data_IF_609210150157
#
_entry.id   IF_609210150157
#
_cell.length_a   1.000
_cell.length_b   1.000
_cell.length_c   1.000
_cell.angle_alpha   90.00
_cell.angle_beta   90.00
_cell.angle_gamma   90.00
#
_symmetry.space_group_name_H-M   'P 1'
#
loop_
_entity.id
_entity.type
_entity.pdbx_description
1 polymer ?
#
# COMPACT_ATOMS: atom_id res chain seq x y z
N UNK A 1 -14.40 16.66 -22.70
CA UNK A 1 -15.80 16.63 -21.27
C UNK A 1 -17.06 15.91 -21.42
N UNK A 2 -17.49 15.83 -20.13
CA UNK A 2 -18.96 15.39 -20.48
C UNK A 2 -19.98 16.79 -20.74
N UNK A 3 -21.06 16.75 -21.61
CA UNK A 3 -21.92 17.85 -21.75
C UNK A 3 -22.08 18.80 -20.50
N UNK A 4 -22.51 19.95 -20.78
CA UNK A 4 -22.63 20.77 -19.67
C UNK A 4 -24.73 20.49 -18.96
N UNK A 5 -24.98 20.16 -17.81
CA UNK A 5 -25.91 20.20 -17.46
C UNK A 5 -26.64 21.60 -17.54
N UNK A 6 -27.87 22.28 -17.69
CA UNK A 6 -27.91 23.40 -17.33
C UNK A 6 -29.28 23.72 -16.48
N UNK A 7 -29.11 23.91 -15.36
CA UNK A 7 -29.82 24.56 -14.57
C UNK A 7 -30.73 25.82 -14.29
N UNK A 8 -31.71 25.62 -14.50
CA UNK A 8 -32.34 26.95 -14.81
C UNK A 8 -33.51 26.89 -13.38
N UNK A 9 -33.23 28.25 -12.92
CA UNK A 9 -34.21 28.88 -11.19
C UNK A 9 -34.55 29.75 -11.83
N UNK A 10 -36.10 29.69 -11.51
CA UNK A 10 -36.97 31.18 -11.17
C UNK A 10 -36.49 31.58 -9.84
N UNK A 11 -35.83 33.40 -9.49
CA UNK A 11 -35.90 33.80 -8.50
C UNK A 11 -36.90 34.50 -8.08
N UNK A 12 -36.75 35.26 -6.86
CA UNK A 12 -38.29 35.36 -6.03
C UNK A 12 -39.23 36.86 -6.68
N UNK A 13 -37.98 37.24 -7.14
CA UNK A 13 -37.76 38.31 -7.86
C UNK A 13 -38.46 38.61 -9.54
N UNK A 14 -38.46 37.06 -10.06
CA UNK A 14 -38.46 36.93 -11.27
C UNK A 14 -37.99 37.00 -12.41
N UNK A 15 -36.37 37.12 -11.94
CA UNK A 15 -35.40 36.86 -13.08
C UNK A 15 -35.28 35.31 -13.02
N UNK A 16 -34.87 34.82 -14.45
CA UNK A 16 -34.82 33.11 -13.93
C UNK A 16 -32.68 33.39 -14.66
N UNK A 17 -32.36 32.75 -13.34
CA UNK A 17 -31.39 32.52 -13.17
C UNK A 17 -31.13 31.16 -14.04
N UNK A 18 -29.77 30.69 -15.02
CA UNK A 18 -29.25 29.81 -15.54
C UNK A 18 -27.96 29.65 -15.35
N UNK A 19 -27.34 28.33 -14.75
CA UNK A 19 -26.02 28.01 -14.35
C UNK A 19 -26.28 26.60 -15.17
N UNK A 20 -24.49 26.86 -15.88
CA UNK A 20 -23.88 25.45 -16.35
C UNK A 20 -23.23 24.87 -15.21
N UNK A 21 -23.64 23.23 -15.21
CA UNK A 21 -22.57 22.63 -14.33
C UNK A 21 -21.90 21.42 -15.22
N UNK A 22 -20.55 21.13 -15.13
CA UNK A 22 -20.27 20.23 -15.58
C UNK A 22 -19.55 19.07 -14.57
N UNK A 23 -19.68 17.43 -14.62
CA UNK A 23 -18.86 16.60 -14.19
C UNK A 23 -17.29 16.93 -14.25
N UNK A 24 -16.45 17.29 -13.13
CA UNK A 24 -15.56 17.39 -12.85
C UNK A 24 -14.39 16.29 -13.36
N UNK A 25 -13.81 16.83 -14.47
CA UNK A 25 -12.44 15.61 -15.38
C UNK A 25 -10.88 15.50 -14.65
N UNK A 26 -11.50 16.26 -13.29
CA UNK A 26 -10.10 16.78 -12.64
C UNK A 26 -9.85 17.06 -11.29
N UNK A 27 -9.20 16.71 -10.00
CA UNK A 27 -9.62 17.52 -8.53
C UNK A 27 -9.03 18.58 -8.87
N UNK A 28 -7.59 19.04 -9.67
CA UNK A 28 -7.21 20.42 -9.94
C UNK A 28 -7.84 21.26 -9.15
N UNK A 29 -8.87 21.96 -10.16
CA UNK A 29 -9.58 23.08 -9.83
C UNK A 29 -10.41 23.09 -8.32
N UNK A 30 -11.03 22.03 -7.57
CA UNK A 30 -11.36 21.98 -6.65
C UNK A 30 -10.49 22.05 -5.04
N UNK A 31 -9.00 21.28 -5.24
CA UNK A 31 -7.87 21.88 -4.83
C UNK A 31 -7.53 23.24 -4.68
N UNK A 32 -7.50 24.20 -5.81
CA UNK A 32 -7.29 25.37 -5.96
C UNK A 32 -7.91 26.15 -5.01
N UNK A 33 -9.18 25.77 -5.16
CA UNK A 33 -10.17 26.71 -4.35
C UNK A 33 -10.11 26.34 -2.72
N UNK A 34 -9.58 25.22 -2.56
CA UNK A 34 -9.31 24.97 -1.10
C UNK A 34 -8.21 25.10 -0.79
N UNK A 35 -7.09 25.88 -1.31
CA UNK A 35 -5.68 26.49 -1.66
C UNK A 35 -6.37 27.81 -1.21
N UNK A 36 -6.54 28.44 -2.16
CA UNK A 36 -6.99 29.65 -2.19
C UNK A 36 -8.15 30.53 -1.10
N UNK A 37 -9.48 29.36 -0.30
CA UNK A 37 -10.19 29.77 1.14
C UNK A 37 -9.53 30.89 1.95
N UNK A 38 -8.18 30.49 1.87
CA UNK A 38 -7.76 31.60 2.85
C UNK A 38 -6.21 31.78 2.56
N UNK A 39 -5.76 32.58 2.80
CA UNK A 39 -4.43 33.52 2.89
C UNK A 39 -3.57 32.43 3.17
N UNK A 40 -2.26 32.32 3.00
CA UNK A 40 -0.92 31.30 3.44
C UNK A 40 0.11 32.04 3.40
N UNK A 41 0.98 31.55 4.67
CA UNK A 41 2.80 31.32 4.78
C UNK A 41 3.16 30.75 4.26
N UNK A 42 4.94 31.12 3.44
CA UNK A 42 5.49 30.30 2.81
C UNK A 42 5.85 28.80 4.29
N UNK A 43 5.64 29.43 5.05
CA UNK A 43 5.88 28.58 6.98
C UNK A 43 4.89 27.28 6.41
N UNK A 44 3.80 27.54 6.10
CA UNK A 44 2.76 26.52 5.54
C UNK A 44 3.25 25.22 4.24
N UNK A 45 3.71 25.96 3.84
CA UNK A 45 4.45 25.26 1.95
C UNK A 45 5.52 24.05 3.10
N UNK A 46 5.59 23.02 2.52
CA UNK A 46 4.84 22.38 0.99
C UNK A 46 3.48 21.82 1.51
N UNK A 47 2.47 22.77 1.59
CA UNK A 47 0.93 21.96 1.52
C UNK A 47 0.61 20.92 0.78
N UNK A 48 -0.10 19.90 1.14
CA UNK A 48 -0.20 18.85 0.56
C UNK A 48 -1.94 18.21 0.57
N UNK A 49 -2.34 18.40 -0.70
CA UNK A 49 -3.66 17.95 -0.59
C UNK A 49 -4.32 16.99 -0.91
N UNK A 50 -4.75 16.20 -0.32
CA UNK A 50 -5.36 14.77 -1.15
C UNK A 50 -6.18 14.15 -1.63
N UNK A 51 -6.94 13.55 -2.18
CA UNK A 51 -7.86 13.57 -2.66
C UNK A 51 -8.21 11.96 -3.06
N UNK A 52 -9.07 10.88 -2.73
CA UNK A 52 -9.60 9.84 -3.42
C UNK A 52 -10.46 10.00 -4.64
N UNK A 53 -10.30 10.81 -5.07
CA UNK A 53 -11.66 11.26 -6.15
C UNK A 53 -12.19 11.19 -7.40
N UNK A 54 -13.46 10.88 -7.01
CA UNK A 54 -14.03 10.25 -8.69
C UNK A 54 -14.02 11.27 -9.27
N UNK A 55 -14.16 11.08 -11.15
CA UNK A 55 -13.99 11.93 -11.75
C UNK A 55 -14.57 11.22 -12.95
N UNK A 56 -14.51 12.53 -14.19
CA UNK A 56 -15.46 11.84 -14.87
C UNK A 56 -14.84 12.34 -16.38
N UNK A 57 -14.65 11.39 -17.45
CA UNK A 57 -14.11 11.78 -18.65
C UNK A 57 -14.99 11.07 -20.20
N UNK A 58 -14.95 12.12 -20.56
CA UNK A 58 -16.17 11.56 -22.18
C UNK A 58 -15.03 10.73 -23.16
N UNK A 59 -14.87 9.83 -22.86
CA UNK A 59 -13.94 8.71 -23.47
C UNK A 59 -14.97 8.44 -24.85
N UNK A 60 -14.07 8.52 -26.02
CA UNK A 60 -15.21 8.23 -27.08
C UNK A 60 -15.28 6.27 -27.00
N UNK A 61 -16.63 5.69 -27.35
CA UNK A 61 -17.18 4.61 -27.25
C UNK A 61 -16.04 3.37 -27.22
N UNK A 62 -15.14 3.39 -28.57
CA UNK A 62 -14.62 3.15 -28.65
C UNK A 62 -13.23 2.92 -28.46
N UNK A 63 -12.79 3.66 -27.42
CA UNK A 63 -11.80 3.92 -26.73
C UNK A 63 -12.00 3.23 -25.55
N UNK A 64 -13.09 2.84 -24.71
CA UNK A 64 -13.09 2.62 -23.56
C UNK A 64 -13.32 1.18 -23.85
N UNK A 65 -12.49 0.24 -22.56
CA UNK A 65 -11.84 -1.12 -22.72
C UNK A 65 -11.97 -1.64 -21.13
N UNK A 66 -12.20 -2.51 -20.86
CA UNK A 66 -12.94 -3.09 -19.32
C UNK A 66 -12.19 -1.94 -18.30
N UNK A 67 -10.89 -2.48 -17.46
CA UNK A 67 -11.13 -1.56 -16.58
C UNK A 67 -9.90 -0.37 -16.58
N UNK A 68 -8.88 -0.75 -17.76
CA UNK A 68 -8.03 -0.03 -18.44
C UNK A 68 -8.31 1.57 -19.07
N UNK A 69 -9.87 1.35 -19.27
CA UNK A 69 -10.13 2.49 -19.98
C UNK A 69 -11.41 2.92 -19.29
N UNK A 70 -11.96 3.41 -18.77
CA UNK A 70 -13.25 3.81 -18.48
C UNK A 70 -13.79 5.39 -18.14
N UNK A 71 -15.10 5.71 -18.11
CA UNK A 71 -15.51 7.41 -18.56
C UNK A 71 -15.56 7.79 -16.69
N UNK A 72 -16.13 6.62 -15.86
CA UNK A 72 -15.93 7.34 -14.27
C UNK A 72 -14.61 6.85 -13.86
N UNK A 73 -13.88 7.57 -12.92
CA UNK A 73 -12.03 6.97 -12.56
C UNK A 73 -12.29 7.47 -11.17
N UNK A 74 -11.75 6.97 -10.32
CA UNK A 74 -11.33 6.94 -9.08
C UNK A 74 -9.63 7.05 -8.78
N UNK A 75 -9.47 8.18 -9.15
CA UNK A 75 -7.79 8.82 -8.79
C UNK A 75 -7.35 8.79 -7.31
N UNK A 76 -6.13 8.66 -7.23
CA UNK A 76 -5.73 8.72 -5.77
C UNK A 76 -5.00 9.93 -5.58
N UNK A 77 -5.33 11.10 -6.23
CA UNK A 77 -4.96 12.17 -6.80
C UNK A 77 -4.61 12.83 -5.10
N UNK A 78 -3.26 13.91 -5.65
CA UNK A 78 -2.98 15.18 -4.87
C UNK A 78 -2.22 16.16 -5.43
N UNK A 79 -2.42 16.95 -4.91
CA UNK A 79 -1.83 18.14 -5.13
C UNK A 79 -1.16 19.27 -4.27
N UNK A 80 0.32 19.47 -4.70
CA UNK A 80 1.07 19.57 -3.36
C UNK A 80 1.36 21.22 -4.01
N UNK A 81 1.56 21.98 -3.40
CA UNK A 81 1.85 23.44 -3.49
C UNK A 81 3.22 23.96 -2.40
N UNK A 82 4.01 24.66 -3.21
CA UNK A 82 5.27 24.53 -2.81
C UNK A 82 6.22 25.63 -3.18
N UNK A 83 7.38 26.50 -2.97
CA UNK A 83 8.11 27.60 -3.15
C UNK A 83 8.88 26.71 -4.15
N UNK A 84 9.57 27.53 -5.08
CA UNK A 84 10.11 26.95 -6.00
C UNK A 84 11.69 26.32 -5.12
N UNK A 85 12.12 26.82 -3.92
CA UNK A 85 13.39 26.26 -3.72
C UNK A 85 12.85 24.75 -3.05
N UNK A 86 11.96 24.64 -2.40
CA UNK A 86 11.36 23.22 -2.12
C UNK A 86 11.17 22.48 -3.18
N UNK A 87 10.97 22.87 -4.61
CA UNK A 87 10.91 21.95 -5.87
C UNK A 87 11.20 20.83 -5.74
N UNK A 88 12.56 21.04 -5.57
CA UNK A 88 13.82 19.67 -5.33
C UNK A 88 13.46 18.09 -4.46
N UNK A 89 13.02 18.92 -3.35
CA UNK A 89 12.91 18.21 -2.42
C UNK A 89 11.37 17.29 -2.14
N UNK A 90 10.44 18.42 -2.97
CA UNK A 90 9.27 17.43 -3.00
C UNK A 90 9.01 16.97 -3.92
N UNK A 91 9.72 16.70 -4.89
CA UNK A 91 9.55 15.59 -5.99
C UNK A 91 10.65 14.76 -5.52
N UNK A 92 11.65 14.88 -4.83
CA UNK A 92 12.38 13.32 -4.50
C UNK A 92 11.44 12.62 -3.56
N UNK A 93 10.80 13.38 -2.47
CA UNK A 93 9.89 12.80 -1.47
C UNK A 93 8.71 11.67 -2.16
N UNK A 94 8.16 12.41 -3.17
CA UNK A 94 7.04 11.88 -4.21
C UNK A 94 7.27 10.58 -5.02
N UNK A 95 8.61 10.55 -5.76
CA UNK A 95 9.63 9.69 -6.66
C UNK A 95 9.85 8.51 -5.77
N UNK A 96 9.85 8.94 -4.12
CA UNK A 96 10.82 7.80 -3.36
C UNK A 96 9.31 6.64 -2.57
N UNK A 97 8.16 8.11 -2.68
CA UNK A 97 6.92 7.26 -2.44
C UNK A 97 6.44 6.42 -3.75
N UNK A 98 6.86 6.97 -4.74
CA UNK A 98 6.43 6.12 -5.77
C UNK A 98 7.18 4.12 -6.20
N UNK A 99 8.60 4.50 -5.54
CA UNK A 99 9.18 3.35 -5.49
C UNK A 99 8.89 2.65 -4.13
N UNK A 100 8.16 3.01 -3.09
CA UNK A 100 7.92 2.40 -1.90
C UNK A 100 6.90 1.75 -2.37
N UNK A 101 5.89 2.41 -3.06
CA UNK A 101 4.15 1.69 -3.17
C UNK A 101 4.73 0.55 -4.64
N UNK A 102 5.66 0.87 -5.42
CA UNK A 102 6.02 -0.66 -6.52
C UNK A 102 6.58 -1.78 -5.93
N UNK A 103 7.34 -1.24 -5.10
CA UNK A 103 8.29 -2.34 -4.40
C UNK A 103 7.57 -3.24 -3.47
N UNK A 104 6.50 -2.89 -2.77
CA UNK A 104 5.49 -3.35 -1.75
C UNK A 104 4.36 -3.86 -2.93
N UNK A 105 4.02 -3.73 -4.29
CA UNK A 105 3.51 -4.73 -4.99
C UNK A 105 4.38 -5.17 -5.24
N UNK A 106 5.76 -5.09 -5.65
CA UNK A 106 6.14 -6.34 -6.57
C UNK A 106 6.46 -6.06 -7.67
N UNK A 107 6.25 -4.76 -8.45
CA UNK A 107 6.01 -4.19 -9.68
C UNK A 107 7.70 -3.83 -9.78
N UNK A 108 8.67 -4.22 -11.26
CA UNK A 108 9.34 -4.47 -11.17
C UNK A 108 9.89 -3.69 -12.76
N UNK A 109 9.47 -4.26 -13.59
CA UNK A 109 9.14 -3.90 -15.16
C UNK A 109 8.34 -2.76 -15.34
N UNK A 110 9.43 -1.37 -15.73
CA UNK A 110 8.91 0.17 -15.71
C UNK A 110 10.04 0.52 -16.08
N UNK A 111 9.71 1.49 -16.72
CA UNK A 111 10.28 2.50 -17.03
C UNK A 111 10.22 4.03 -16.63
N UNK A 112 11.00 4.79 -16.45
CA UNK A 112 10.90 6.30 -16.28
C UNK A 112 11.36 7.32 -17.53
N UNK A 113 10.10 8.01 -17.81
CA UNK A 113 10.46 9.05 -18.92
C UNK A 113 10.15 10.58 -17.98
N UNK A 114 11.12 11.25 -18.91
CA UNK A 114 11.11 13.09 -18.73
C UNK A 114 10.42 13.29 -20.16
N UNK A 115 9.47 13.73 -19.69
CA UNK A 115 8.07 14.39 -20.73
C UNK A 115 8.44 16.23 -20.67
N UNK A 116 8.65 17.03 -21.64
CA UNK A 116 9.65 17.74 -21.79
C UNK A 116 8.94 18.13 -23.03
N UNK A 117 8.74 19.88 -22.51
CA UNK A 117 8.20 20.43 -24.17
C UNK A 117 9.35 20.43 -25.29
N UNK A 118 8.56 20.10 -26.48
CA UNK A 118 9.30 20.48 -27.67
C UNK A 118 8.83 21.88 -28.56
N UNK A 119 9.46 22.42 -28.66
CA UNK A 119 9.78 24.15 -29.45
C UNK A 119 9.47 23.94 -30.62
N UNK A 120 10.22 22.93 -31.23
CA UNK A 120 10.04 22.89 -32.84
C UNK A 120 8.60 22.16 -33.16
N UNK A 121 7.90 21.45 -32.34
CA UNK A 121 6.68 20.88 -32.65
C UNK A 121 5.64 21.66 -33.24
N UNK A 122 4.96 21.54 -34.48
CA UNK A 122 4.50 22.01 -35.26
C UNK A 122 3.17 22.19 -34.42
N UNK A 123 2.48 21.51 -33.62
CA UNK A 123 1.20 21.01 -32.99
C UNK A 123 1.22 22.18 -31.52
N UNK A 124 2.84 22.83 -30.84
CA UNK A 124 3.09 22.72 -29.39
C UNK A 124 2.87 24.57 -29.53
N UNK A 125 3.64 25.29 -30.15
CA UNK A 125 2.90 26.55 -29.93
C UNK A 125 1.75 26.91 -29.30
N UNK A 126 0.85 26.07 -29.71
CA UNK A 126 -0.72 26.61 -29.20
C UNK A 126 -0.94 25.40 -28.02
N UNK A 127 -0.51 24.32 -28.06
CA UNK A 127 -0.52 23.61 -26.51
C UNK A 127 0.00 23.77 -26.05
N UNK A 128 0.78 24.40 -25.79
CA UNK A 128 1.98 24.69 -24.41
C UNK A 128 1.97 26.59 -23.83
N UNK A 129 1.68 26.12 -22.79
CA UNK A 129 1.77 27.55 -22.19
C UNK A 129 3.07 28.35 -22.80
N UNK A 130 3.09 29.69 -23.57
CA UNK A 130 4.23 30.63 -23.61
C UNK A 130 4.89 30.97 -22.59
N UNK A 131 5.69 30.14 -21.75
CA UNK A 131 6.68 30.39 -20.75
C UNK A 131 7.76 29.78 -20.70
N UNK A 132 8.99 30.27 -21.94
CA UNK A 132 10.18 29.60 -22.37
C UNK A 132 11.07 29.96 -21.37
N UNK A 133 10.95 30.29 -20.68
CA UNK A 133 11.60 30.72 -19.24
C UNK A 133 11.49 29.60 -18.17
N UNK A 134 10.08 29.27 -17.99
CA UNK A 134 9.65 28.40 -16.81
C UNK A 134 9.78 27.29 -17.12
N UNK A 135 9.43 26.61 -18.33
CA UNK A 135 9.96 25.36 -19.08
C UNK A 135 11.40 25.09 -18.86
N UNK A 136 12.24 25.53 -19.51
CA UNK A 136 13.65 25.92 -19.26
C UNK A 136 14.20 25.71 -18.12
N UNK A 137 13.84 26.05 -16.72
CA UNK A 137 14.40 26.06 -15.33
C UNK A 137 13.32 24.81 -14.73
N UNK A 138 12.21 24.69 -15.16
CA UNK A 138 11.53 23.52 -14.48
C UNK A 138 12.03 22.10 -14.89
N UNK A 139 12.34 22.05 -15.66
CA UNK A 139 12.88 21.16 -16.59
C UNK A 139 14.40 20.62 -16.64
N UNK A 140 15.27 21.50 -15.82
CA UNK A 140 16.50 21.34 -15.48
C UNK A 140 16.30 20.85 -13.94
N UNK A 141 15.64 21.82 -13.67
CA UNK A 141 15.09 21.38 -11.95
C UNK A 141 15.02 19.82 -11.82
N UNK A 142 13.98 19.29 -12.60
CA UNK A 142 13.37 17.84 -12.70
C UNK A 142 14.29 16.82 -13.30
N UNK A 143 15.23 17.47 -14.34
CA UNK A 143 16.41 16.62 -14.79
C UNK A 143 17.63 16.25 -13.84
N UNK A 144 18.23 17.58 -13.31
CA UNK A 144 19.32 17.45 -12.22
C UNK A 144 19.05 16.71 -11.18
N UNK A 145 17.58 16.60 -10.55
CA UNK A 145 16.97 15.67 -9.87
C UNK A 145 16.52 14.27 -9.96
N UNK A 146 16.68 13.89 -11.25
CA UNK A 146 17.06 12.81 -11.70
C UNK A 146 18.33 12.28 -11.59
N UNK A 147 19.38 12.75 -12.24
CA UNK A 147 20.54 12.49 -12.35
C UNK A 147 21.43 12.55 -11.03
N UNK A 148 20.84 13.18 -10.11
CA UNK A 148 21.04 13.83 -8.34
C UNK A 148 20.74 12.11 -7.70
N UNK A 149 19.55 11.69 -8.19
CA UNK A 149 19.21 10.00 -7.41
C UNK A 149 19.82 9.26 -8.21
N UNK A 150 20.59 9.09 -9.35
CA UNK A 150 20.95 8.26 -10.49
C UNK A 150 19.63 7.10 -10.56
N UNK A 151 18.52 7.63 -11.17
CA UNK A 151 17.30 7.00 -11.69
C UNK A 151 17.58 7.40 -13.45
N UNK A 152 18.11 6.25 -13.91
CA UNK A 152 17.55 6.17 -15.15
C UNK A 152 16.36 6.39 -15.54
N UNK A 153 16.80 7.20 -17.22
CA UNK A 153 15.14 7.74 -17.69
C UNK A 153 15.35 8.20 -19.27
N UNK A 154 14.22 7.80 -19.72
CA UNK A 154 13.81 7.95 -21.56
C UNK A 154 13.77 9.46 -21.16
N UNK A 155 14.04 10.52 -22.41
CA UNK A 155 13.67 11.99 -22.89
C UNK A 155 12.06 11.64 -24.11
N UNK A 156 11.44 12.51 -23.56
CA UNK A 156 9.91 12.49 -24.15
C UNK A 156 9.56 13.62 -24.51
N UNK A 157 10.43 14.25 -25.22
CA UNK A 157 9.82 16.26 -26.27
C UNK A 157 8.50 15.60 -26.75
N UNK A 158 7.64 16.46 -26.75
CA UNK A 158 6.04 16.68 -26.97
C UNK A 158 5.38 16.07 -26.25
N UNK A 159 6.11 15.47 -25.24
CA UNK A 159 4.90 14.58 -24.05
C UNK A 159 4.84 14.84 -23.26
N UNK A 160 5.09 16.49 -22.47
CA UNK A 160 4.67 17.45 -21.59
C UNK A 160 3.16 17.52 -21.61
N UNK A 161 2.56 17.48 -20.59
CA UNK A 161 1.23 18.38 -20.43
C UNK A 161 1.07 19.82 -20.77
N UNK A 162 0.27 20.64 -21.13
CA UNK A 162 -0.03 21.95 -21.35
C UNK A 162 0.79 23.24 -20.18
N UNK A 163 1.05 23.13 -19.64
CA UNK A 163 1.41 23.23 -18.06
C UNK A 163 2.55 22.94 -17.67
N UNK A 164 3.43 21.99 -17.90
CA UNK A 164 4.60 22.24 -17.50
C UNK A 164 5.08 21.07 -17.63
N UNK A 165 6.47 20.81 -17.10
CA UNK A 165 7.30 19.18 -17.44
C UNK A 165 6.36 18.04 -16.11
N UNK A 166 6.40 16.78 -16.97
CA UNK A 166 6.28 15.73 -15.94
C UNK A 166 6.92 14.38 -16.25
N UNK A 167 7.15 13.51 -15.13
CA UNK A 167 7.74 12.67 -14.82
C UNK A 167 6.83 11.01 -14.76
N UNK A 168 6.33 10.68 -15.82
CA UNK A 168 5.98 9.94 -16.46
C UNK A 168 6.38 8.46 -15.93
N UNK A 169 6.01 7.56 -15.16
CA UNK A 169 6.39 5.96 -14.86
C UNK A 169 5.27 4.92 -16.25
N UNK A 170 6.30 4.53 -16.87
CA UNK A 170 5.69 3.54 -18.30
C UNK A 170 6.06 2.09 -17.96
N UNK A 171 4.74 1.62 -18.67
CA UNK A 171 4.49 0.32 -17.93
C UNK A 171 4.50 -0.70 -19.16
N UNK A 172 4.78 -1.70 -19.22
CA UNK A 172 4.70 -2.69 -20.28
C UNK A 172 3.25 -3.36 -19.85
N UNK A 173 2.38 -3.51 -20.30
CA UNK A 173 1.52 -4.77 -20.84
C UNK A 173 1.44 -5.68 -21.07
N UNK A 174 1.03 -6.55 -20.21
CA UNK A 174 1.09 -8.31 -20.94
C UNK A 174 0.77 -8.41 -22.66
N UNK A 175 0.31 -7.86 -23.28
CA UNK A 175 0.23 -7.15 -24.42
C UNK A 175 1.26 -6.73 -25.40
N UNK A 176 2.29 -6.73 -24.32
CA UNK A 176 3.72 -5.82 -24.81
C UNK A 176 3.52 -4.29 -25.34
N UNK A 177 2.32 -4.00 -24.84
CA UNK A 177 2.23 -2.38 -25.07
C UNK A 177 2.84 -1.19 -24.15
N UNK A 178 3.83 -0.63 -24.34
CA UNK A 178 4.19 -0.10 -22.99
C UNK A 178 3.04 1.32 -23.04
N UNK A 179 2.42 1.51 -21.78
CA UNK A 179 1.66 2.57 -21.53
C UNK A 179 2.39 3.39 -20.45
N UNK A 180 2.22 4.73 -20.03
CA UNK A 180 1.67 5.27 -18.83
C UNK A 180 0.89 4.85 -17.97
N UNK A 181 1.62 4.69 -16.63
CA UNK A 181 0.37 4.17 -15.75
C UNK A 181 0.62 5.34 -14.57
N UNK A 182 1.67 6.55 -14.10
CA UNK A 182 1.24 7.11 -12.96
C UNK A 182 2.65 8.10 -13.70
N UNK A 183 1.79 9.62 -13.20
CA UNK A 183 2.38 11.05 -13.41
C UNK A 183 3.14 11.64 -11.87
N UNK A 184 4.24 12.11 -11.82
CA UNK A 184 4.39 13.48 -10.92
C UNK A 184 5.00 14.79 -12.35
N UNK A 185 3.98 15.57 -11.73
CA UNK A 185 3.93 16.50 -12.86
C UNK A 185 4.04 18.29 -12.14
N UNK A 186 4.80 18.72 -13.24
CA UNK A 186 4.84 19.64 -12.25
C UNK A 186 3.91 21.05 -12.87
N UNK A 187 3.45 21.65 -12.24
CA UNK A 187 2.76 22.68 -12.80
C UNK A 187 3.16 24.63 -12.22
N UNK A 188 3.31 25.33 -13.21
CA UNK A 188 3.86 26.55 -13.08
C UNK A 188 2.94 27.55 -13.55
N UNK A 189 1.78 27.24 -14.07
CA UNK A 189 0.54 28.03 -15.41
C UNK A 189 -0.38 28.08 -14.74
N UNK A 190 -1.18 27.36 -14.12
CA UNK A 190 -2.32 27.00 -13.20
C UNK A 190 -2.42 28.25 -12.26
N UNK A 191 -1.51 27.81 -11.39
CA UNK A 191 -1.73 29.15 -10.31
C UNK A 191 -1.72 30.22 -9.99
N UNK A 192 -0.64 30.75 -10.94
CA UNK A 192 -1.08 32.17 -11.79
C UNK A 192 -2.19 32.71 -11.84
N UNK A 193 -2.76 31.71 -13.10
CA UNK A 193 -4.04 31.84 -13.59
C UNK A 193 -5.41 31.80 -12.69
N UNK A 194 -5.12 31.30 -11.35
CA UNK A 194 -6.11 31.14 -10.24
C UNK A 194 -6.10 32.25 -9.64
N UNK A 195 -5.08 32.93 -9.52
CA UNK A 195 -4.54 34.03 -8.28
C UNK A 195 -4.65 33.58 -7.20
N UNK A 196 -3.56 32.24 -7.10
CA UNK A 196 -2.98 32.01 -6.21
C UNK A 196 -1.81 32.43 -5.47
N UNK A 197 -1.78 32.69 -4.39
CA UNK A 197 -0.44 33.21 -3.66
C UNK A 197 -0.13 32.68 -2.51
N UNK A 198 1.10 32.85 -1.72
CA UNK A 198 1.24 32.74 -0.55
C UNK A 198 2.04 34.58 -0.07
N UNK A 199 2.15 34.11 1.06
CA UNK A 199 3.16 35.48 1.76
C UNK A 199 4.32 34.97 2.18
N UNK A 200 5.34 35.00 1.13
CA UNK A 200 7.15 34.81 1.41
C UNK A 200 7.71 35.48 3.01
N UNK A 201 8.77 35.06 3.22
CA UNK A 201 9.58 35.60 4.32
C UNK A 201 10.14 36.88 4.09
N UNK A 202 9.94 37.35 2.97
CA UNK A 202 10.38 39.01 2.57
C UNK A 202 9.17 39.61 2.66
N UNK A 203 8.08 38.91 3.59
CA UNK A 203 6.58 39.58 3.39
C UNK A 203 5.95 40.22 2.00
N UNK A 204 6.38 39.91 1.11
CA UNK A 204 5.69 40.09 -0.03
C UNK A 204 4.81 38.77 -0.78
N UNK A 205 4.04 39.03 -1.68
CA UNK A 205 3.32 38.06 -2.53
C UNK A 205 3.69 37.42 -3.21
N UNK A 206 3.81 36.08 -3.32
CA UNK A 206 4.11 35.14 -3.56
C UNK A 206 3.51 34.39 -4.36
N UNK A 207 4.16 33.40 -6.09
CA UNK A 207 2.64 32.47 -6.25
C UNK A 207 3.46 30.78 -6.24
N UNK A 208 2.67 29.83 -5.65
CA UNK A 208 3.25 28.88 -5.22
C UNK A 208 3.39 28.07 -6.31
N UNK A 209 4.08 27.01 -6.72
CA UNK A 209 3.99 26.10 -7.32
C UNK A 209 3.47 24.90 -7.44
N UNK A 210 2.70 23.97 -8.30
CA UNK A 210 1.90 23.15 -7.86
C UNK A 210 2.37 21.65 -8.31
N UNK A 211 2.29 20.67 -7.53
CA UNK A 211 3.10 19.34 -7.81
C UNK A 211 1.51 18.14 -8.30
N UNK A 212 1.28 18.13 -9.40
CA UNK A 212 0.20 16.95 -9.27
C UNK A 212 0.54 15.48 -8.99
N UNK A 213 0.28 14.75 -8.33
CA UNK A 213 0.87 13.32 -8.79
C UNK A 213 -0.17 12.16 -8.08
N UNK A 214 -0.32 11.25 -8.62
CA UNK A 214 -1.18 10.05 -8.67
C UNK A 214 0.27 8.87 -8.95
N UNK A 215 0.40 8.30 -7.30
CA UNK A 215 1.31 6.94 -7.77
C UNK A 215 0.44 5.65 -8.08
N UNK A 216 -0.83 5.23 -7.86
CA UNK A 216 -1.11 4.24 -8.34
C UNK A 216 -2.56 4.76 -9.61
N UNK A 217 -1.95 6.06 -10.25
CA UNK A 217 -3.20 5.89 -11.44
C UNK A 217 -4.22 6.14 -10.91
N UNK A 218 -5.17 5.79 -11.74
CA UNK A 218 -7.02 5.71 -11.71
C UNK A 218 -7.10 4.32 -10.61
N UNK A 219 -7.79 4.01 -9.54
CA UNK A 219 -8.32 2.56 -9.22
C UNK A 219 -8.40 1.72 -9.95
N UNK A 220 -9.07 2.12 -11.27
CA UNK A 220 -9.30 1.14 -12.15
C UNK A 220 -8.24 0.72 -12.99
N UNK A 221 -7.86 1.52 -13.72
CA UNK A 221 -6.35 1.06 -14.41
C UNK A 221 -5.57 0.11 -13.65
N UNK A 222 -5.22 0.89 -12.71
CA UNK A 222 -4.10 -0.10 -11.43
C UNK A 222 -4.78 -0.88 -11.22
N UNK A 223 -6.00 -1.55 -10.37
CA UNK A 223 -6.71 -2.76 -10.49
C UNK A 223 -6.22 -3.86 -11.69
N UNK A 224 -6.66 -2.99 -12.98
CA UNK A 224 -6.69 -3.82 -14.44
C UNK A 224 -4.97 -4.36 -14.29
N UNK A 225 -4.18 -3.60 -14.08
CA UNK A 225 -2.31 -3.61 -14.34
C UNK A 225 -2.06 -5.03 -13.33
N UNK A 226 -2.80 -5.08 -11.94
CA UNK A 226 -2.95 -5.73 -10.73
C UNK A 226 -3.19 -6.86 -11.13
N UNK A 227 -4.68 -7.70 -11.66
CA UNK A 227 -4.78 -8.70 -12.33
C UNK A 227 -4.07 -9.35 -13.38
N UNK A 228 -3.31 -8.17 -14.18
CA UNK A 228 -2.18 -8.60 -15.32
C UNK A 228 -1.13 -9.48 -14.88
N UNK A 229 -0.38 -8.45 -14.04
CA UNK A 229 0.45 -8.34 -13.50
C UNK A 229 0.64 -10.19 -12.48
N UNK A 230 -0.56 -10.29 -11.37
CA UNK A 230 -0.10 -11.09 -10.73
C UNK A 230 -1.14 -12.51 -11.78
N UNK A 231 -1.15 -12.66 -12.83
CA UNK A 231 -2.16 -13.00 -13.60
C UNK A 231 -3.32 -13.64 -12.78
N UNK A 232 -4.03 -12.90 -11.93
CA UNK A 232 -5.10 -13.12 -11.20
C UNK A 232 -4.69 -13.72 -9.66
N UNK A 233 -3.90 -14.33 -9.80
CA UNK A 233 -3.20 -15.07 -8.56
C UNK A 233 -3.02 -13.81 -7.49
N UNK A 234 -3.21 -13.27 -6.82
CA UNK A 234 -3.01 -12.05 -5.99
C UNK A 234 -2.14 -12.31 -4.52
N UNK A 235 -1.26 -11.61 -4.34
CA UNK A 235 -0.69 -12.02 -2.97
C UNK A 235 -1.50 -12.14 -2.06
N UNK A 236 -1.49 -12.81 -0.66
CA UNK A 236 -2.77 -12.91 0.02
C UNK A 236 -3.79 -11.49 1.02
N UNK A 237 -2.52 -10.78 1.00
CA UNK A 237 -3.32 -9.68 1.61
C UNK A 237 -3.70 -8.61 0.42
N UNK A 238 -3.99 -9.04 -1.11
CA UNK A 238 -4.54 -8.44 -2.05
C UNK A 238 -5.75 -9.36 -2.22
N UNK A 239 -5.74 -10.36 -2.20
CA UNK A 239 -6.53 -11.83 -2.50
C UNK A 239 -8.14 -11.13 -2.07
N UNK A 240 -9.15 -11.22 -2.61
CA UNK A 240 -10.39 -11.15 -2.63
C UNK A 240 -11.26 -12.16 -1.16
N UNK A 241 -10.64 -13.52 -1.90
CA UNK A 241 -10.37 -14.24 -0.45
C UNK A 241 -9.39 -14.90 -0.02
N UNK A 242 -8.75 -14.55 1.00
CA UNK A 242 -7.99 -14.80 1.42
C UNK A 242 -7.51 -16.47 1.58
N UNK A 243 -8.41 -17.68 2.27
CA UNK A 243 -8.57 -18.74 2.91
C UNK A 243 -9.89 -19.36 2.43
N UNK A 244 -9.83 -20.59 2.15
CA UNK A 244 -10.68 -21.14 1.67
C UNK A 244 -10.51 -22.38 2.59
N UNK A 245 -11.81 -22.77 3.90
CA UNK A 245 -11.70 -23.73 4.71
C UNK A 245 -12.69 -25.00 4.05
N UNK A 246 -12.06 -26.00 4.14
CA UNK A 246 -12.81 -27.23 3.49
C UNK A 246 -12.74 -28.39 4.42
N UNK A 247 -13.80 -28.73 4.71
CA UNK A 247 -13.97 -29.81 5.72
C UNK A 247 -14.12 -31.04 4.45
N UNK A 248 -13.47 -32.41 5.02
CA UNK A 248 -13.27 -33.98 4.74
C UNK A 248 -14.70 -34.62 4.65
N UNK A 249 -15.66 -33.95 5.20
CA UNK A 249 -17.04 -34.73 5.47
C UNK A 249 -18.06 -33.67 6.09
N UNK A 250 -19.37 -33.70 6.29
CA UNK A 250 -20.05 -32.85 7.10
C UNK A 250 -19.68 -32.81 8.31
N UNK A 251 -19.62 -34.00 8.91
CA UNK A 251 -19.47 -33.66 10.12
C UNK A 251 -18.61 -32.98 10.63
N UNK A 252 -17.97 -32.42 10.41
CA UNK A 252 -16.86 -31.15 10.80
C UNK A 252 -17.19 -29.78 10.33
N UNK A 253 -18.66 -29.76 9.91
CA UNK A 253 -19.04 -28.45 9.68
C UNK A 253 -19.38 -27.32 10.70
N UNK A 254 -19.44 -27.85 11.38
CA UNK A 254 -20.03 -26.61 12.63
C UNK A 254 -18.25 -26.08 13.04
N UNK A 255 -16.98 -27.08 13.26
CA UNK A 255 -15.92 -27.05 13.68
C UNK A 255 -15.34 -25.70 12.63
N UNK A 256 -15.76 -25.69 11.22
CA UNK A 256 -15.47 -25.11 9.79
C UNK A 256 -15.71 -23.80 10.07
N UNK A 257 -17.07 -23.76 10.36
CA UNK A 257 -17.86 -22.87 10.45
C UNK A 257 -17.45 -21.72 11.76
N UNK A 258 -17.30 -22.37 12.53
CA UNK A 258 -16.61 -21.14 13.98
C UNK A 258 -15.10 -20.97 13.91
N UNK A 259 -14.35 -21.85 12.78
CA UNK A 259 -12.97 -21.41 12.52
C UNK A 259 -12.98 -20.50 11.41
N UNK A 260 -14.35 -20.51 10.02
CA UNK A 260 -14.12 -19.13 9.32
C UNK A 260 -14.73 -17.80 10.37
N UNK A 261 -15.24 -17.88 10.78
CA UNK A 261 -16.22 -16.81 12.10
C UNK A 261 -15.12 -16.23 13.15
N UNK A 262 -13.76 -16.90 13.25
CA UNK A 262 -12.57 -16.62 14.11
C UNK A 262 -11.57 -16.00 13.09
N UNK A 263 -11.34 -16.35 11.89
CA UNK A 263 -10.86 -15.94 11.14
C UNK A 263 -11.34 -14.66 10.68
N UNK A 264 -12.72 -14.04 10.27
CA UNK A 264 -13.18 -12.94 9.94
C UNK A 264 -13.77 -12.24 10.91
N UNK A 265 -13.47 -12.36 12.67
CA UNK A 265 -13.23 -12.08 13.66
C UNK A 265 -11.70 -11.00 13.83
N UNK A 266 -10.75 -11.79 13.13
CA UNK A 266 -9.52 -11.28 13.47
C UNK A 266 -9.00 -10.68 11.57
N UNK A 267 -10.11 -10.12 11.02
CA UNK A 267 -9.47 -9.41 9.79
C UNK A 267 -9.27 -10.16 8.78
N UNK A 268 -9.22 -11.55 8.83
CA UNK A 268 -9.07 -12.19 7.58
C UNK A 268 -10.09 -12.83 7.11
N UNK A 269 -10.14 -12.55 5.50
CA UNK A 269 -11.24 -13.06 4.28
C UNK A 269 -11.51 -14.30 4.23
N UNK A 270 -12.06 -14.87 5.16
CA UNK A 270 -12.46 -16.77 4.98
C UNK A 270 -13.36 -16.62 4.42
N UNK A 271 -13.68 -18.07 3.26
CA UNK A 271 -14.55 -18.53 3.53
C UNK A 271 -15.00 -19.85 3.33
N UNK A 272 -15.81 -20.52 3.74
CA UNK A 272 -16.39 -22.13 3.61
C UNK A 272 -16.77 -22.42 2.34
N UNK A 273 -15.95 -23.65 2.04
CA UNK A 273 -16.12 -24.22 0.63
C UNK A 273 -17.51 -24.85 0.90
N UNK A 274 -18.37 -25.39 -0.52
CA UNK A 274 -19.55 -25.86 -0.73
C UNK A 274 -19.83 -26.90 0.33
N UNK A 275 -20.78 -27.75 1.89
CA UNK A 275 -20.64 -29.13 2.21
C UNK A 275 -20.84 -30.18 1.67
N UNK A 276 -21.65 -29.95 0.10
CA UNK A 276 -22.32 -31.11 -0.69
C UNK A 276 -21.59 -31.56 -1.48
N UNK A 277 -20.28 -30.91 -1.71
CA UNK A 277 -19.28 -31.15 -2.91
C UNK A 277 -18.08 -32.20 -2.79
N UNK A 278 -17.72 -32.83 -3.09
CA UNK A 278 -16.91 -34.02 -3.38
C UNK A 278 -15.08 -33.01 -2.78
N UNK A 279 -14.19 -33.62 -1.77
CA UNK A 279 -13.15 -32.22 -1.38
C UNK A 279 -12.16 -32.02 -2.80
N UNK A 280 -12.30 -33.16 -3.55
CA UNK A 280 -11.55 -32.76 -4.47
C UNK A 280 -12.21 -31.64 -5.67
N UNK A 281 -13.77 -32.15 -5.79
CA UNK A 281 -14.11 -30.74 -6.32
C UNK A 281 -13.80 -28.86 -5.61
N UNK A 282 -14.26 -29.05 -4.17
CA UNK A 282 -14.10 -28.05 -3.57
C UNK A 282 -12.49 -27.49 -3.62
N UNK A 283 -11.27 -28.30 -3.66
CA UNK A 283 -9.95 -27.80 -3.94
C UNK A 283 -10.08 -27.53 -5.13
N UNK A 284 -10.22 -27.79 -6.44
CA UNK A 284 -10.46 -27.52 -7.75
C UNK A 284 -11.25 -26.39 -7.66
N UNK A 285 -11.76 -25.93 -7.34
CA UNK A 285 -12.56 -24.80 -7.40
C UNK A 285 -11.70 -23.46 -7.13
N UNK A 286 -11.05 -23.82 -5.48
CA UNK A 286 -10.64 -23.17 -4.70
C UNK A 286 -9.37 -22.47 -5.42
N UNK A 287 -8.54 -23.61 -6.26
CA UNK A 287 -7.55 -23.87 -7.13
C UNK A 287 -7.85 -22.69 -8.30
N UNK A 288 -8.83 -22.93 -8.84
CA UNK A 288 -9.44 -22.02 -10.17
C UNK A 288 -9.75 -21.15 -9.87
N UNK A 289 -10.39 -20.64 -8.87
CA UNK A 289 -10.48 -18.82 -8.10
C UNK A 289 -9.02 -18.14 -7.78
N UNK A 290 -7.80 -19.42 -7.71
CA UNK A 290 -6.43 -18.97 -7.48
C UNK A 290 -6.27 -17.97 -5.40
N UNK A 291 -7.21 -18.95 -4.95
CA UNK A 291 -7.19 -18.56 -3.23
C UNK A 291 -6.01 -19.12 -2.97
N UNK A 292 -5.25 -18.28 -2.13
CA UNK A 292 -3.87 -18.54 -1.93
C UNK A 292 -3.43 -19.36 -0.97
N UNK A 293 -4.73 -19.72 -0.19
CA UNK A 293 -4.31 -20.62 1.37
C UNK A 293 -5.63 -21.46 1.54
N UNK A 294 -5.23 -23.15 1.27
CA UNK A 294 -6.51 -23.91 1.90
C UNK A 294 -6.68 -24.27 3.32
N UNK A 295 -7.30 -24.50 3.84
CA UNK A 295 -7.35 -25.29 5.21
C UNK A 295 -8.52 -26.51 5.14
N UNK A 296 -7.74 -27.64 5.19
CA UNK A 296 -8.58 -28.94 5.24
C UNK A 296 -8.79 -29.66 6.26
N UNK A 297 -9.56 -29.30 6.71
CA UNK A 297 -10.39 -29.78 8.05
C UNK A 297 -11.29 -31.25 8.03
N UNK A 298 -10.50 -32.55 8.75
CA UNK A 298 -10.64 -33.75 8.72
C UNK A 298 -10.44 -34.14 10.16
N UNK A 299 -10.47 -35.85 9.95
CA UNK A 299 -9.53 -36.60 11.06
C UNK A 299 -8.18 -37.21 10.41
N UNK A 300 -7.48 -36.37 11.70
CA UNK A 300 -5.89 -37.04 11.29
C UNK A 300 -5.56 -38.58 11.53
N UNK A 301 -5.04 -39.09 10.47
CA UNK A 301 -5.06 -40.83 10.24
C UNK A 301 -3.48 -40.54 10.61
N UNK A 302 -3.59 -40.89 12.12
CA UNK A 302 -2.51 -41.39 12.58
C UNK A 302 -2.45 -42.89 12.53
N UNK A 303 -1.27 -44.21 12.04
CA UNK A 303 -1.97 -45.65 11.68
C UNK A 303 -1.17 -46.29 13.03
N UNK A 304 -1.66 -45.79 14.02
CA UNK A 304 -1.19 -46.38 15.20
C UNK A 304 -2.62 -46.70 16.03
N UNK A 305 -2.70 -48.07 16.79
CA UNK A 305 -4.23 -48.50 17.29
C UNK A 305 -3.89 -47.79 18.65
N UNK A 306 -4.80 -46.91 19.55
CA UNK A 306 -5.20 -46.81 20.59
C UNK A 306 -5.08 -45.30 21.19
N UNK A 307 -7.13 -45.36 21.81
CA UNK A 307 -7.37 -44.47 22.56
C UNK A 307 -7.90 -43.22 21.84
N UNK A 308 -9.25 -43.04 22.01
CA UNK A 308 -10.43 -42.41 21.38
C UNK A 308 -10.23 -40.92 21.88
N UNK A 309 -10.08 -39.77 20.91
CA UNK A 309 -10.01 -38.30 21.37
C UNK A 309 -10.14 -38.35 19.70
N UNK A 310 -11.42 -37.52 19.30
CA UNK A 310 -11.98 -37.12 17.89
C UNK A 310 -11.06 -35.87 18.00
N UNK A 311 -10.06 -35.48 17.33
CA UNK A 311 -9.32 -34.59 17.30
C UNK A 311 -9.40 -34.00 15.74
N UNK A 312 -9.77 -32.84 15.31
CA UNK A 312 -9.85 -32.14 13.73
C UNK A 312 -8.29 -31.43 13.47
N UNK A 313 -7.74 -31.23 12.75
CA UNK A 313 -6.47 -30.47 12.71
C UNK A 313 -7.39 -30.32 10.92
N UNK A 314 -6.13 -29.31 11.03
CA UNK A 314 -5.88 -28.21 9.83
C UNK A 314 -4.51 -28.58 9.13
N UNK A 315 -4.66 -28.83 7.64
CA UNK A 315 -3.22 -28.72 7.04
C UNK A 315 -2.95 -27.27 5.89
N UNK A 316 -2.20 -26.65 5.65
CA UNK A 316 -1.76 -25.43 5.11
C UNK A 316 -1.54 -25.95 3.73
N UNK A 317 -2.16 -25.88 2.94
CA UNK A 317 -0.94 -25.99 1.54
C UNK A 317 -1.07 -24.74 0.52
N UNK A 318 0.11 -24.26 0.91
CA UNK A 318 0.44 -22.98 -0.57
C UNK A 318 0.16 -23.40 -1.92
N UNK A 319 -0.63 -22.52 -2.53
CA UNK A 319 -0.23 -22.67 -4.57
C UNK A 319 1.21 -22.01 -4.87
N UNK A 320 2.12 -22.62 -5.27
CA UNK A 320 3.34 -21.97 -6.25
C UNK A 320 2.81 -20.81 -7.30
N UNK A 321 3.05 -19.57 -7.23
CA UNK A 321 2.84 -19.24 -8.18
C UNK A 321 4.28 -18.79 -9.12
N UNK A 322 4.69 -18.97 -10.14
CA UNK A 322 5.91 -18.90 -11.21
C UNK A 322 5.90 -17.70 -11.63
N UNK A 323 6.71 -16.74 -11.71
CA UNK A 323 7.27 -15.74 -12.51
C UNK A 323 8.65 -16.02 -12.67
N UNK A 324 9.02 -16.15 -13.96
CA UNK A 324 10.60 -15.79 -14.32
C UNK A 324 10.86 -14.71 -15.05
N UNK A 325 12.18 -14.62 -15.13
CA UNK A 325 12.47 -13.51 -15.71
C UNK A 325 13.58 -12.02 -15.28
N UNK A 326 14.90 -11.63 -15.19
CA UNK A 326 15.61 -11.08 -14.20
C UNK A 326 15.64 -9.44 -14.97
N UNK A 327 14.56 -8.51 -14.53
CA UNK A 327 14.41 -7.47 -15.12
C UNK A 327 14.79 -5.95 -13.84
N UNK A 328 15.48 -5.10 -14.38
CA UNK A 328 16.26 -3.88 -13.97
C UNK A 328 15.22 -3.09 -13.27
N UNK A 329 15.10 -2.73 -12.08
CA UNK A 329 15.15 -1.98 -10.75
C UNK A 329 15.47 -0.10 -11.11
N UNK A 330 14.30 0.87 -11.71
CA UNK A 330 15.35 1.64 -11.65
C UNK A 330 15.16 3.26 -11.02
N UNK A 331 14.52 2.26 -9.64
CA UNK A 331 15.04 3.04 -8.65
C UNK A 331 15.54 2.20 -7.33
N UNK A 332 16.41 0.97 -8.10
CA UNK A 332 17.40 0.60 -7.37
C UNK A 332 18.90 1.32 -6.14
N UNK A 333 18.82 2.14 -6.56
CA UNK A 333 19.84 3.53 -6.14
C UNK A 333 19.83 4.56 -5.33
N UNK A 334 18.38 4.44 -5.14
CA UNK A 334 17.62 5.97 -4.18
C UNK A 334 18.35 5.57 -2.53
N UNK A 335 19.31 4.27 -2.52
CA UNK A 335 19.86 4.06 -1.43
C UNK A 335 21.19 5.23 -0.33
N UNK A 336 20.28 6.36 -0.44
CA UNK A 336 21.23 7.26 0.51
C UNK A 336 20.61 7.99 1.24
N UNK A 337 20.67 7.84 2.48
CA UNK A 337 20.05 9.02 3.54
C UNK A 337 18.94 7.74 4.96
N UNK A 338 19.29 7.29 5.78
CA UNK A 338 19.26 7.30 7.13
C UNK A 338 17.48 6.79 7.29
N UNK A 339 17.20 5.90 6.45
CA UNK A 339 16.32 4.89 6.72
C UNK A 339 16.07 3.55 7.57
N UNK A 340 16.40 3.51 9.02
CA UNK A 340 16.33 2.72 9.21
C UNK A 340 15.32 1.43 9.27
N UNK A 341 15.50 0.04 9.27
CA UNK A 341 14.48 -1.16 8.54
C UNK A 341 13.63 -1.35 9.41
N UNK A 342 12.34 -0.51 8.70
CA UNK A 342 11.03 -0.75 9.31
C UNK A 342 10.72 -2.32 8.45
N UNK A 343 10.62 -3.23 9.35
CA UNK A 343 10.58 -4.46 9.42
C UNK A 343 8.90 -4.53 8.84
N UNK A 344 8.71 -5.60 8.04
CA UNK A 344 7.62 -6.10 7.62
C UNK A 344 6.70 -7.00 8.87
N UNK A 345 5.77 -6.07 9.54
CA UNK A 345 4.56 -6.88 10.38
C UNK A 345 5.12 -7.86 11.01
N UNK A 346 4.36 -8.30 12.30
CA UNK A 346 4.44 -8.97 13.28
C UNK A 346 3.18 -10.19 12.99
N UNK A 347 3.66 -11.06 12.84
CA UNK A 347 2.47 -12.20 13.00
C UNK A 347 1.50 -12.04 14.02
N UNK A 348 -0.21 -12.29 13.58
CA UNK A 348 -0.99 -11.94 14.69
C UNK A 348 -0.85 -13.64 15.11
N UNK A 349 -0.30 -13.86 16.40
CA UNK A 349 -0.75 -14.91 16.47
C UNK A 349 -2.11 -15.10 17.53
N UNK A 350 -3.25 -15.80 17.21
CA UNK A 350 -4.10 -15.96 17.63
C UNK A 350 -3.97 -17.20 19.09
N UNK A 351 -4.27 -16.20 20.24
CA UNK A 351 -3.81 -17.07 21.49
C UNK A 351 -5.66 -16.88 21.71
N UNK A 352 -6.38 -17.72 21.81
CA UNK A 352 -7.84 -18.28 22.25
C UNK A 352 -7.21 -18.28 23.73
N UNK A 353 -8.19 -17.30 24.29
CA UNK A 353 -8.57 -17.17 26.23
C UNK A 353 -9.38 -17.79 25.84
N UNK A 354 -9.46 -18.96 26.68
CA UNK A 354 -10.50 -19.75 27.09
C UNK A 354 -10.04 -20.90 27.85
N UNK A 355 -9.71 -21.11 28.65
CA UNK A 355 -9.44 -22.82 29.60
C UNK A 355 -9.28 -21.70 30.75
N UNK A 356 -9.48 -21.49 32.16
CA UNK A 356 -9.08 -21.96 33.42
C UNK A 356 -9.37 -22.81 34.18
N UNK A 357 -7.39 -23.55 34.66
CA UNK A 357 -7.37 -24.42 35.08
C UNK A 357 -6.19 -23.68 36.50
N UNK A 358 -6.51 -24.12 37.48
CA UNK A 358 -5.29 -23.87 39.35
C UNK A 358 -4.49 -24.44 38.65
N UNK A 359 -3.10 -23.20 39.47
CA UNK A 359 -1.79 -24.41 39.36
C UNK A 359 -1.98 -24.24 40.94
N UNK A 360 -1.59 -25.62 41.58
CA UNK A 360 -1.01 -25.84 42.49
C UNK A 360 0.39 -26.96 42.11
N UNK A 361 1.50 -26.19 42.17
CA UNK A 361 2.63 -27.44 42.20
C UNK A 361 2.97 -28.19 43.26
N UNK A 362 3.69 -28.92 42.67
CA UNK A 362 4.71 -30.14 43.70
C UNK A 362 6.04 -30.08 42.77
N UNK A 363 6.96 -29.15 43.87
CA UNK A 363 7.86 -29.93 43.56
C UNK A 363 8.49 -31.38 43.56
N UNK A 364 9.49 -31.80 42.54
CA UNK A 364 10.11 -32.98 43.29
C UNK A 364 11.95 -32.52 42.73
N UNK A 365 12.49 -32.80 43.54
CA UNK A 365 14.20 -32.49 44.17
C UNK A 365 15.25 -33.12 43.02
N UNK A 366 15.78 -32.42 42.71
CA UNK A 366 17.06 -34.06 42.18
C UNK A 366 18.64 -32.70 42.25
N UNK A 367 19.24 -33.20 42.74
CA UNK A 367 20.42 -32.99 43.83
C UNK A 367 21.70 -32.96 42.39
N UNK A 368 22.83 -31.59 42.83
CA UNK A 368 23.90 -32.25 42.26
C UNK A 368 24.71 -31.06 42.97
N UNK A 369 25.40 -31.42 43.79
CA UNK A 369 26.74 -31.03 44.59
C UNK A 369 27.98 -30.32 43.42
N UNK A 370 28.00 -29.36 43.85
CA UNK A 370 29.69 -28.59 43.67
C UNK A 370 30.05 -27.16 44.42
N UNK A 371 30.95 -27.72 45.29
CA UNK A 371 31.81 -27.11 46.03
C UNK A 371 31.91 -25.90 45.80
N UNK A 372 31.87 -24.86 46.93
CA UNK A 372 32.19 -23.06 46.83
C UNK A 372 34.15 -22.86 47.42
N UNK A 373 34.16 -21.16 47.03
CA UNK A 373 35.07 -20.60 47.65
C UNK A 373 34.23 -19.54 47.46
N UNK A 374 34.13 -18.92 48.91
CA UNK A 374 33.53 -17.36 49.29
C UNK A 374 34.59 -16.54 48.87
N UNK A 375 33.70 -15.21 48.11
CA UNK A 375 33.86 -13.80 49.08
C UNK A 375 32.79 -12.93 48.84
N UNK A 376 32.32 -12.35 50.37
CA UNK A 376 31.68 -11.09 50.09
C UNK A 376 30.23 -10.48 49.70
N UNK A 377 29.13 -9.82 50.68
CA UNK A 377 28.31 -9.28 50.53
C UNK A 377 27.31 -9.13 50.88
N UNK A 378 26.72 -9.00 52.37
CA UNK A 378 25.87 -8.53 53.04
C UNK A 378 24.32 -8.69 52.55
N UNK A 379 23.40 -9.33 53.16
CA UNK A 379 21.57 -8.98 53.14
C UNK A 379 21.59 -7.69 52.85
N UNK A 380 19.64 -6.83 52.60
CA UNK A 380 18.76 -8.06 53.12
C UNK A 380 17.75 -7.38 52.40
N UNK A 381 16.48 -8.04 52.31
CA UNK A 381 15.53 -7.45 52.16
C UNK A 381 14.48 -7.96 50.94
N UNK A 382 13.18 -9.08 50.72
CA UNK A 382 12.54 -9.30 49.65
C UNK A 382 11.57 -8.07 49.68
N UNK A 383 10.98 -8.10 48.35
CA UNK A 383 9.48 -7.54 48.22
C UNK A 383 8.73 -8.76 47.62
N UNK A 384 7.79 -8.92 48.72
CA UNK A 384 6.19 -9.60 47.91
C UNK A 384 5.83 -8.39 47.47
N UNK A 385 5.46 -8.77 46.25
CA UNK A 385 3.86 -7.46 45.38
C UNK A 385 3.13 -9.23 44.32
N UNK A 386 2.14 -8.99 45.01
CA UNK A 386 0.93 -9.39 44.45
C UNK A 386 0.61 -8.44 43.27
N UNK A 387 -0.15 -9.27 42.46
CA UNK A 387 -0.54 -9.02 41.11
C UNK A 387 -1.99 -7.31 41.57
N UNK A 388 -1.25 -6.53 40.86
CA UNK A 388 -2.34 -5.26 39.94
C UNK A 388 -1.80 -5.07 38.32
N UNK A 389 -2.39 -5.72 37.35
CA UNK A 389 -2.61 -5.41 36.42
C UNK A 389 -3.70 -4.18 36.02
N UNK A 390 -4.03 -3.31 35.86
CA UNK A 390 -4.05 -2.76 35.20
C UNK A 390 -3.87 -2.92 33.36
N UNK A 391 -5.36 -3.03 32.79
CA UNK A 391 -5.64 -2.69 31.61
C UNK A 391 -5.19 -0.70 31.13
N UNK A 392 -3.89 -0.66 30.34
CA UNK A 392 -3.80 0.09 29.55
C UNK A 392 -4.04 0.20 28.31
N UNK A 393 -4.87 1.28 27.52
CA UNK A 393 -5.39 0.94 26.15
C UNK A 393 -4.64 1.67 25.02
N UNK A 394 -4.73 1.37 23.83
CA UNK A 394 -3.92 1.90 22.88
C UNK A 394 -3.38 3.16 22.44
N UNK A 395 -4.13 4.34 23.50
CA UNK A 395 -3.14 5.53 23.35
C UNK A 395 -2.09 6.30 24.19
N UNK A 396 -1.44 5.24 25.01
CA UNK A 396 0.00 5.90 25.71
C UNK A 396 1.14 5.24 25.15
N UNK A 397 1.02 4.43 23.63
CA UNK A 397 2.46 4.00 23.11
C UNK A 397 2.98 4.61 22.20
N UNK A 398 2.72 5.92 22.13
CA UNK A 398 3.66 7.07 21.11
C UNK A 398 4.66 7.85 22.07
N UNK A 399 5.29 7.58 23.19
CA UNK A 399 5.89 8.34 24.06
C UNK A 399 6.99 7.39 24.49
N UNK A 400 7.48 6.65 23.90
CA UNK A 400 8.68 5.53 24.52
C UNK A 400 9.43 5.28 23.50
N UNK A 401 9.83 6.53 22.66
CA UNK A 401 11.19 5.93 21.80
C UNK A 401 12.93 6.18 22.36
N UNK A 402 13.25 5.72 23.66
CA UNK A 402 14.50 5.75 23.51
C UNK A 402 14.66 4.90 24.67
N UNK A 403 15.65 4.35 24.41
CA UNK A 403 16.71 3.16 25.46
C UNK A 403 16.16 2.05 24.86
N UNK A 404 17.21 0.78 24.44
CA UNK A 404 18.12 0.17 24.56
C UNK A 404 18.26 -0.47 23.46
N UNK A 405 20.17 -0.31 23.17
CA UNK A 405 20.81 -0.73 22.52
C UNK A 405 21.70 -1.84 23.54
N UNK A 406 21.84 -3.40 23.16
CA UNK A 406 23.31 -4.09 23.09
C UNK A 406 22.85 -5.46 23.16
N UNK A 407 24.15 -6.16 22.90
CA UNK A 407 24.19 -7.54 23.07
C UNK A 407 23.35 -8.39 22.04
N UNK A 408 23.78 -9.38 21.10
CA UNK A 408 24.97 -10.03 20.17
C UNK A 408 25.28 -11.05 20.19
N UNK A 409 25.68 -11.79 18.85
CA UNK A 409 26.47 -13.16 18.68
C UNK A 409 24.43 -13.98 18.37
N UNK A 410 24.63 -14.93 17.68
CA UNK A 410 25.12 -15.16 16.34
C UNK A 410 24.80 -15.85 15.21
N UNK A 411 25.55 -15.68 14.05
CA UNK A 411 24.35 -15.52 12.44
C UNK A 411 24.79 -17.05 12.01
N UNK A 412 23.80 -17.82 11.65
CA UNK A 412 23.95 -18.68 10.45
C UNK A 412 23.21 -18.26 9.55
N UNK A 413 23.58 -17.65 8.11
CA UNK A 413 23.09 -17.29 6.89
C UNK A 413 22.61 -18.37 6.05
N UNK A 414 21.37 -18.59 5.96
CA UNK A 414 21.00 -19.35 4.52
C UNK A 414 19.94 -18.45 3.67
N UNK A 415 20.89 -18.01 2.91
CA UNK A 415 19.86 -17.32 1.45
C UNK A 415 19.34 -18.20 0.59
N UNK A 416 17.52 -18.17 0.59
CA UNK A 416 16.98 -18.81 0.03
C UNK A 416 15.97 -17.69 -0.91
N UNK A 417 15.76 -16.98 -2.12
CA UNK A 417 15.22 -16.47 -2.27
C UNK A 417 13.64 -17.22 -2.89
N UNK A 418 12.41 -16.33 -3.03
CA UNK A 418 11.11 -16.65 -2.53
C UNK A 418 10.23 -15.93 -1.46
N UNK A 419 9.40 -15.37 -1.45
CA UNK A 419 8.19 -14.79 -0.22
C UNK A 419 6.91 -15.26 -0.70
N UNK A 420 6.78 -16.47 0.01
CA UNK A 420 5.99 -17.29 -0.25
C UNK A 420 5.23 -18.34 0.53
N UNK A 421 5.37 -18.55 1.81
CA UNK A 421 5.09 -20.15 2.51
C UNK A 421 4.81 -19.05 4.02
N UNK A 422 3.10 -18.84 4.39
CA UNK A 422 3.12 -18.72 5.59
C UNK A 422 2.40 -20.35 6.31
N UNK A 423 3.55 -21.07 6.94
CA UNK A 423 2.69 -21.75 7.59
C UNK A 423 2.24 -21.86 9.04
N UNK A 424 0.75 -21.70 9.04
CA UNK A 424 -0.05 -21.76 10.09
C UNK A 424 0.47 -23.19 10.70
N UNK A 425 1.37 -23.26 11.83
CA UNK A 425 1.55 -25.10 12.44
C UNK A 425 0.86 -24.09 13.53
N UNK A 426 -0.75 -24.43 13.99
CA UNK A 426 -1.14 -24.96 14.96
C UNK A 426 -1.15 -25.79 15.70
N UNK A 427 0.65 -25.52 17.07
CA UNK A 427 1.33 -26.91 18.19
C UNK A 427 0.15 -26.21 19.51
N UNK A 428 -1.12 -27.21 19.71
CA UNK A 428 -1.24 -26.75 21.48
C UNK A 428 -0.49 -27.65 21.81
N UNK A 429 -0.08 -27.59 22.92
CA UNK A 429 0.92 -28.07 24.15
C UNK A 429 0.42 -29.60 24.71
N UNK A 430 1.17 -30.43 24.55
CA UNK A 430 1.37 -31.93 25.32
C UNK A 430 0.91 -31.82 26.69
N UNK A 431 -0.38 -32.78 26.68
CA UNK A 431 -0.47 -32.72 28.08
C UNK A 431 0.10 -34.48 28.36
N UNK A 432 0.79 -34.31 29.47
CA UNK A 432 1.99 -35.22 29.54
C UNK A 432 1.10 -36.48 30.30
N UNK A 433 1.29 -37.81 30.50
CA UNK A 433 0.72 -38.59 31.09
C UNK A 433 0.87 -38.16 32.34
N UNK A 434 -0.74 -38.69 33.15
CA UNK A 434 -0.26 -39.70 34.58
C UNK A 434 -1.06 -40.79 34.46
#
# INVERSE_FOLDING_TARGET
MYPPMEVVEETPDGATLRESYMLKPMNCPHHHKIYAARLRSYRELPLRLAEYGQVYRWEASGAVSGLARVRMLSMNDAHIYCTEGQIRDVFREVISEYDEAYRILGLKDYTIRLSRWDPDDPKGREKYVDAPDDWQRTEAIIADLLDAMEIDYEDGPGEAAFYGPKLDVMFRTITGKVEQLSTVQLDFAVPPRLGLSYIGDDGAEHVPYCIHRAPLSTHERFVALLIEHFGGAFPTWLAPVQVRVITVSEHYGDYARQLVESLRTNFVRAELASESDTVSKKIRDATTRKIPNLLIVGEHGDPTPLRRARTAHAAVRGIRGGTGEDHRDPFARVRGVGATLSRPWRAVALLDDGFGVDFRQRETAGQADVVGEDVGGFENQGVVLGRLLRIVSFRQLVHARDRLFTLGHQALVLQAQIPSVVLLLLLEPRGLCQ
#
